data_IF_455788713693
#
_entry.id   IF_455788713693
#
_cell.length_a   1.000
_cell.length_b   1.000
_cell.length_c   1.000
_cell.angle_alpha   90.00
_cell.angle_beta   90.00
_cell.angle_gamma   90.00
#
_symmetry.space_group_name_H-M   'P 1'
#
loop_
_entity.id
_entity.type
_entity.pdbx_description
1 polymer ?
#
# COMPACT_ATOMS: atom_id res chain seq x y z
N UNK A 1 3.22 11.99 2.69
CA UNK A 1 2.93 12.01 4.13
C UNK A 1 4.22 11.32 5.18
N UNK A 2 4.85 11.97 5.84
CA UNK A 2 5.67 11.11 6.82
C UNK A 2 5.16 10.41 7.91
N UNK A 3 4.68 9.17 8.18
CA UNK A 3 4.35 8.90 9.11
C UNK A 3 4.58 7.77 10.25
N UNK A 4 4.80 7.77 11.57
CA UNK A 4 5.71 7.06 12.59
C UNK A 4 5.18 5.53 12.54
N UNK A 5 5.92 4.42 12.86
CA UNK A 5 5.48 2.87 12.50
C UNK A 5 5.04 2.66 13.92
N UNK A 6 4.08 1.78 14.30
CA UNK A 6 3.94 1.30 15.24
C UNK A 6 3.68 -0.37 14.95
N UNK A 7 4.12 -1.35 15.68
CA UNK A 7 4.19 -2.25 15.44
C UNK A 7 3.58 -2.64 16.51
N UNK A 8 2.53 -3.71 15.69
CA UNK A 8 1.26 -4.30 16.13
C UNK A 8 1.28 -6.25 15.71
N UNK A 9 2.02 -6.41 15.07
CA UNK A 9 2.35 -7.51 14.80
C UNK A 9 1.11 -8.49 14.14
N UNK A 10 0.76 -7.29 12.91
CA UNK A 10 -0.28 -7.97 12.06
C UNK A 10 0.08 -8.93 11.30
N UNK A 11 -0.81 -9.93 11.24
CA UNK A 11 -1.30 -11.18 10.25
C UNK A 11 -1.97 -10.76 9.24
N UNK A 12 -1.09 -11.03 8.40
CA UNK A 12 -2.60 -10.65 7.00
C UNK A 12 -1.63 -11.30 5.44
N UNK A 13 -2.43 -12.19 4.83
CA UNK A 13 -2.18 -12.78 3.82
C UNK A 13 -1.71 -11.73 2.09
N UNK A 14 -2.00 -10.15 2.88
CA UNK A 14 -1.44 -9.61 1.83
C UNK A 14 -1.15 -7.81 2.37
N UNK A 15 -0.19 -7.52 1.84
CA UNK A 15 0.83 -6.39 2.70
C UNK A 15 -0.51 -5.45 2.73
N UNK A 16 -1.13 -5.19 4.07
CA UNK A 16 -2.21 -4.31 4.77
C UNK A 16 -1.73 -3.11 5.49
N UNK A 17 -1.91 -2.17 5.81
CA UNK A 17 -1.83 -1.04 6.87
C UNK A 17 -2.80 -0.58 7.47
N UNK A 18 -2.66 -0.01 8.65
CA UNK A 18 -3.70 0.59 9.20
C UNK A 18 -3.49 2.17 9.81
N UNK A 19 -4.24 3.18 9.31
CA UNK A 19 -3.77 4.40 9.68
C UNK A 19 -5.39 4.77 10.06
N UNK A 20 -4.82 5.69 11.30
CA UNK A 20 -5.95 6.81 12.08
C UNK A 20 -6.75 7.47 11.10
N UNK A 21 -7.82 7.32 11.65
CA UNK A 21 -9.15 8.15 10.92
C UNK A 21 -8.89 9.55 11.07
N UNK A 22 -8.49 10.44 11.50
CA UNK A 22 -7.97 11.65 11.47
C UNK A 22 -7.06 11.99 10.28
N UNK A 23 -6.01 10.61 10.87
CA UNK A 23 -4.92 11.14 9.45
C UNK A 23 -5.15 10.80 8.06
N UNK A 24 -6.35 9.78 7.88
CA UNK A 24 -6.94 9.32 6.89
C UNK A 24 -7.79 10.22 6.38
N UNK A 25 -8.18 11.26 7.00
CA UNK A 25 -9.41 12.06 6.70
C UNK A 25 -8.27 13.54 6.17
N UNK A 26 -7.14 13.92 6.48
CA UNK A 26 -5.85 14.75 6.25
C UNK A 26 -5.18 14.32 5.01
N UNK A 27 -5.03 12.94 4.50
CA UNK A 27 -5.02 12.58 3.45
C UNK A 27 -6.14 12.35 2.09
N UNK A 28 -6.86 12.55 2.44
CA UNK A 28 -8.12 12.20 1.52
C UNK A 28 -8.52 10.69 1.34
N UNK A 29 -7.81 9.72 1.99
CA UNK A 29 -8.01 8.26 2.02
C UNK A 29 -9.00 7.65 2.31
N UNK A 30 -9.78 6.69 1.53
CA UNK A 30 -10.98 6.13 2.19
C UNK A 30 -10.20 4.66 2.15
N UNK A 31 -11.34 3.71 3.06
CA UNK A 31 -10.94 2.16 3.40
C UNK A 31 -10.43 1.82 1.37
N UNK A 32 -9.88 0.72 1.62
CA UNK A 32 -9.26 -0.16 0.34
C UNK A 32 -8.69 0.83 -0.86
N UNK A 33 -8.28 2.09 -0.65
CA UNK A 33 -7.04 2.61 -0.97
C UNK A 33 -6.05 2.48 -0.98
N UNK A 34 -5.16 2.23 -2.03
CA UNK A 34 -3.99 1.83 -2.46
C UNK A 34 -2.82 2.53 -1.79
N UNK A 35 -1.89 2.11 -0.82
CA UNK A 35 -1.24 3.42 -0.67
C UNK A 35 0.43 3.03 -1.19
N UNK A 36 1.01 3.56 -1.55
CA UNK A 36 2.86 3.30 -1.79
C UNK A 36 3.61 3.75 -0.16
N UNK A 37 4.06 2.63 0.57
CA UNK A 37 4.81 2.86 1.56
C UNK A 37 6.49 2.29 1.01
N UNK A 38 7.33 3.68 1.53
CA UNK A 38 8.30 3.61 0.94
C UNK A 38 9.44 4.08 2.37
N UNK A 39 10.42 3.66 2.17
CA UNK A 39 11.60 3.60 2.97
C UNK A 39 12.72 3.20 2.32
N UNK A 40 13.74 4.62 2.35
CA UNK A 40 15.06 4.46 1.43
C UNK A 40 14.44 4.40 0.18
N UNK A 41 15.02 3.05 0.01
CA UNK A 41 15.37 2.78 -1.69
C UNK A 41 14.26 1.47 -1.70
N UNK A 42 13.27 1.16 -0.59
CA UNK A 42 12.50 -0.20 -0.36
C UNK A 42 10.88 0.65 -0.86
N UNK A 43 10.35 -0.10 -1.66
CA UNK A 43 9.08 0.36 -1.32
C UNK A 43 7.72 -0.31 -1.31
N UNK A 44 6.65 -0.50 -0.95
CA UNK A 44 5.53 -2.03 -0.83
C UNK A 44 4.28 -0.96 -1.39
N UNK A 45 3.60 -1.35 -2.13
CA UNK A 45 2.03 -0.90 -2.03
C UNK A 45 1.34 -1.51 -1.39
N UNK A 46 0.75 -1.04 -0.50
CA UNK A 46 -0.44 -0.92 0.83
C UNK A 46 -1.84 -0.94 0.66
N UNK A 47 -2.22 -2.20 1.17
CA UNK A 47 -3.87 -1.65 1.48
C UNK A 47 -4.51 -0.52 2.37
N UNK A 48 -5.16 0.11 2.69
CA UNK A 48 -5.36 1.02 3.39
C UNK A 48 -6.99 0.63 4.54
N UNK A 49 -6.48 0.19 5.76
CA UNK A 49 -7.61 0.24 6.68
C UNK A 49 -7.76 1.21 7.73
N UNK A 50 -8.65 2.13 8.06
CA UNK A 50 -9.17 2.99 8.49
C UNK A 50 -9.71 2.69 10.19
N UNK A 51 -8.75 3.34 11.07
CA UNK A 51 -9.28 2.77 12.45
C UNK A 51 -8.70 4.02 13.65
N UNK A 52 -9.70 3.78 14.63
CA UNK A 52 -9.78 5.03 15.51
C UNK A 52 -8.96 4.82 16.15
N UNK A 53 -9.42 3.64 17.36
CA UNK A 53 -8.61 3.04 18.89
C UNK A 53 -7.36 2.66 19.26
N UNK A 54 -7.01 2.21 17.99
CA UNK A 54 -5.57 1.35 17.78
C UNK A 54 -4.26 1.73 17.87
N UNK A 55 -4.30 3.07 17.03
CA UNK A 55 -3.14 3.85 16.65
C UNK A 55 -3.24 5.28 16.82
N UNK A 56 -2.38 6.05 17.08
CA UNK A 56 -2.50 7.14 17.42
C UNK A 56 -2.62 8.18 15.73
N UNK A 57 -2.93 9.53 15.63
CA UNK A 57 -2.76 10.03 14.49
C UNK A 57 -1.30 10.51 14.42
N UNK A 58 -1.58 10.11 12.90
CA UNK A 58 0.50 10.20 12.16
C UNK A 58 1.18 8.80 12.98
N UNK A 59 0.08 7.96 13.52
CA UNK A 59 0.50 6.43 13.52
C UNK A 59 0.58 5.70 12.16
N UNK A 60 1.11 4.93 11.88
CA UNK A 60 0.57 3.76 10.72
C UNK A 60 1.21 2.33 11.01
N UNK A 61 0.21 1.68 11.75
CA UNK A 61 0.37 -0.02 11.75
C UNK A 61 1.08 -0.54 10.17
N UNK A 62 1.48 -1.77 9.88
CA UNK A 62 1.57 -2.55 9.06
C UNK A 62 1.44 -3.74 9.69
N UNK A 63 1.04 -4.29 8.05
CA UNK A 63 1.33 -6.17 8.36
C UNK A 63 2.68 -6.59 8.55
N UNK A 64 3.04 -7.22 9.04
CA UNK A 64 4.00 -8.38 9.03
C UNK A 64 5.43 -8.41 7.46
N UNK A 65 4.33 -8.71 6.85
CA UNK A 65 4.96 -9.11 5.40
C UNK A 65 5.68 -7.46 4.75
N UNK A 66 5.23 -6.37 5.43
CA UNK A 66 5.85 -4.94 4.96
C UNK A 66 6.80 -4.71 5.96
N UNK A 67 6.65 -5.00 7.50
CA UNK A 67 8.05 -5.15 8.37
C UNK A 67 8.70 -5.85 7.97
N UNK A 68 8.92 -6.99 7.29
CA UNK A 68 9.88 -7.68 6.62
C UNK A 68 10.11 -7.52 5.70
N UNK A 69 9.97 -6.84 4.15
CA UNK A 69 9.79 -6.44 2.95
C UNK A 69 10.81 -4.70 3.14
N UNK A 70 10.03 -4.33 4.31
CA UNK A 70 11.16 -3.10 4.78
C UNK A 70 12.06 -2.84 5.43
N UNK A 71 12.22 -3.82 5.93
CA UNK A 71 13.07 -3.94 7.36
C UNK A 71 13.07 -2.90 8.09
N UNK A 72 11.42 -2.44 8.85
CA UNK A 72 11.05 -2.02 9.88
C UNK A 72 11.33 -2.11 11.29
N UNK A 73 11.65 -1.27 12.08
CA UNK A 73 11.46 -1.52 13.75
C UNK A 73 10.21 -0.43 13.84
N UNK A 74 10.18 -0.75 14.80
CA UNK A 74 9.10 0.37 16.12
C UNK A 74 9.86 1.65 16.53
N UNK A 75 8.72 2.18 16.00
CA UNK A 75 8.95 4.18 16.17
C UNK A 75 9.84 4.52 14.61
N UNK A 76 10.15 3.67 14.26
CA UNK A 76 10.82 4.30 12.25
C UNK A 76 9.71 5.22 12.08
N UNK A 77 10.06 5.86 10.80
CA UNK A 77 9.58 6.43 10.31
C UNK A 77 9.37 5.94 8.51
N UNK A 78 8.20 6.04 7.84
CA UNK A 78 8.09 6.38 6.30
C UNK A 78 7.02 7.06 5.97
N UNK A 79 7.25 6.96 4.40
CA UNK A 79 6.76 7.98 3.78
C UNK A 79 5.56 7.35 2.82
N UNK A 80 4.68 8.19 3.21
CA UNK A 80 3.31 6.84 3.06
C UNK A 80 2.33 8.12 1.53
N UNK A 81 2.52 7.62 -0.06
CA UNK A 81 1.82 8.27 -0.25
C UNK A 81 0.91 7.50 -1.33
N UNK A 82 -0.64 8.46 -1.67
CA UNK A 82 -1.62 7.77 -2.26
C UNK A 82 -1.29 7.00 -3.48
N UNK A 83 -1.46 5.73 -4.08
CA UNK A 83 -1.23 5.29 -5.20
C UNK A 83 -2.37 5.19 -6.21
N UNK A 84 -2.93 5.56 -7.29
CA UNK A 84 -3.83 5.25 -8.01
C UNK A 84 -3.42 3.40 -8.36
N UNK A 85 -4.31 2.55 -8.81
CA UNK A 85 -4.40 1.97 -9.27
C UNK A 85 -3.17 1.37 -10.53
N UNK A 86 -2.69 0.07 -10.41
CA UNK A 86 -1.92 -0.13 -11.48
C UNK A 86 -2.26 0.01 -12.93
N UNK A 87 -1.29 0.25 -14.08
CA UNK A 87 -1.56 0.16 -15.27
C UNK A 87 -2.11 -0.89 -15.73
N UNK A 88 -1.37 -2.19 -15.29
CA UNK A 88 -1.90 -3.45 -15.52
C UNK A 88 -3.50 -3.64 -15.33
N UNK A 89 -4.30 -2.53 -14.69
CA UNK A 89 -5.80 -3.35 -14.74
C UNK A 89 -6.70 -2.59 -15.84
N UNK A 90 -5.76 -1.47 -16.58
CA UNK A 90 -6.09 -0.36 -18.04
C UNK A 90 -5.99 -1.61 -18.72
N UNK A 91 -4.88 -2.43 -19.15
CA UNK A 91 -4.48 -3.18 -19.67
C UNK A 91 -4.97 -4.42 -19.85
N UNK A 92 -5.21 -5.06 -18.52
CA UNK A 92 -6.43 -6.18 -18.26
C UNK A 92 -7.89 -5.91 -18.90
N UNK A 93 -8.50 -4.60 -19.01
CA UNK A 93 -9.96 -4.18 -19.29
C UNK A 93 -9.46 -4.16 -21.06
N UNK A 94 -8.71 -3.45 -21.24
CA UNK A 94 -8.05 -3.56 -22.80
C UNK A 94 -8.55 -4.84 -23.07
N UNK A 95 -7.44 -6.13 -22.81
CA UNK A 95 -7.66 -7.51 -23.33
C UNK A 95 -9.39 -7.96 -23.04
N UNK A 96 -9.90 -7.64 -22.15
CA UNK A 96 -11.76 -8.10 -21.99
C UNK A 96 -12.43 -7.59 -23.21
N UNK A 97 -12.25 -6.81 -23.58
CA UNK A 97 -12.75 -5.29 -24.98
C UNK A 97 -12.46 -6.51 -25.98
N UNK A 98 -11.19 -7.24 -26.28
CA UNK A 98 -11.47 -8.25 -27.26
C UNK A 98 -9.64 -7.73 -28.04
N UNK A 99 -9.20 -6.55 -27.07
CA UNK A 99 -8.05 -6.08 -28.16
C UNK A 99 -6.91 -6.90 -27.59
N UNK A 100 -5.24 -6.95 -28.61
CA UNK A 100 -4.27 -7.21 -28.51
C UNK A 100 -3.67 -6.83 -27.59
N UNK A 101 -2.86 -7.50 -26.48
CA UNK A 101 -1.85 -7.18 -26.05
C UNK A 101 -0.56 -7.33 -26.41
N UNK A 102 0.58 -6.69 -26.40
CA UNK A 102 2.16 -6.89 -26.75
C UNK A 102 3.06 -7.69 -25.45
N UNK A 103 4.02 -7.79 -26.04
CA UNK A 103 4.73 -8.08 -24.58
C UNK A 103 5.47 -7.76 -23.84
N UNK A 104 5.24 -6.11 -23.82
CA UNK A 104 5.49 -4.89 -22.74
C UNK A 104 4.50 -5.10 -21.68
N UNK A 105 3.23 -4.94 -22.54
CA UNK A 105 2.00 -4.82 -21.78
C UNK A 105 1.77 -5.81 -20.91
N UNK A 106 1.74 -7.16 -21.39
CA UNK A 106 1.83 -8.42 -20.75
C UNK A 106 3.02 -8.50 -19.54
N UNK A 107 3.63 -8.42 -19.49
CA UNK A 107 4.69 -7.99 -18.59
C UNK A 107 4.59 -6.99 -17.26
N UNK A 108 4.30 -5.89 -17.82
CA UNK A 108 3.20 -4.98 -17.15
C UNK A 108 2.87 -5.73 -15.89
N UNK A 109 1.74 -6.22 -16.47
CA UNK A 109 0.61 -6.97 -15.65
C UNK A 109 1.11 -8.06 -14.78
N UNK A 110 2.41 -9.02 -15.41
CA UNK A 110 3.14 -9.71 -14.46
C UNK A 110 3.77 -9.46 -13.40
N UNK A 111 4.50 -8.05 -13.37
CA UNK A 111 5.30 -7.49 -12.88
C UNK A 111 4.78 -6.84 -11.87
N UNK A 112 3.16 -6.39 -12.26
CA UNK A 112 2.23 -5.97 -10.97
C UNK A 112 1.58 -6.88 -10.12
N UNK A 113 1.81 -8.53 -10.57
CA UNK A 113 1.63 -9.75 -9.54
C UNK A 113 2.51 -10.07 -8.94
N UNK A 114 3.47 -9.95 -9.40
CA UNK A 114 4.77 -10.70 -8.97
C UNK A 114 5.77 -9.87 -7.55
#
# INVERSE_FOLDING_TARGET
MKLKVKILKLLAGKPVCMIHEKTALEMSLHIDNRVLIKKRKKRIISIVNIVSNIIKPNEIAVSDKIVKHLKLKNRDFVDVEITEHPNSINLIKKKLKGDELNKKQIMTIVNDIS
#
